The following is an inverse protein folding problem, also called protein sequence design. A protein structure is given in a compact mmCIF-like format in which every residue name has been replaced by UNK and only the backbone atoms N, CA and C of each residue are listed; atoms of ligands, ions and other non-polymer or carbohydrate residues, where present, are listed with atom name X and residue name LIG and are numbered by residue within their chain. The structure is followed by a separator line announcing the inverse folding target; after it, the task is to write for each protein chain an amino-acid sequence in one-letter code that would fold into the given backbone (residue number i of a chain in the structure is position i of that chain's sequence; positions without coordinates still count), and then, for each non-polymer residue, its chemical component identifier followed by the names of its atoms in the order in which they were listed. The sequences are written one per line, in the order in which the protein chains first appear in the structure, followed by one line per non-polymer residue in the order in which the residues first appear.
data_IF_087935929752
#
_entry.id   IF_087935929752
#
_cell.length_a   1.000
_cell.length_b   1.000
_cell.length_c   1.000
_cell.angle_alpha   90.00
_cell.angle_beta   90.00
_cell.angle_gamma   90.00
#
_symmetry.space_group_name_H-M   'P 1'
#
loop_
_entity.id
_entity.type
_entity.pdbx_description
1 polymer ?
#
# COMPACT_ATOMS: atom_id res chain seq x y z
N UNK A 1 10.93 -10.30 -4.13
CA UNK A 1 10.59 -10.01 -3.18
C UNK A 1 10.72 -8.82 -2.64
N UNK A 2 9.54 -7.81 -2.87
CA UNK A 2 10.30 -6.19 -2.15
C UNK A 2 10.49 -6.03 -1.03
N UNK A 3 11.61 -5.74 -0.88
CA UNK A 3 12.35 -5.61 0.59
C UNK A 3 11.22 -4.30 1.45
N UNK A 4 10.60 -3.53 0.79
CA UNK A 4 9.27 -2.33 1.64
C UNK A 4 8.73 -3.16 2.24
N UNK A 5 7.78 -4.39 1.36
CA UNK A 5 6.66 -5.07 1.42
C UNK A 5 7.09 -5.79 2.88
N UNK A 6 8.24 -6.75 2.56
CA UNK A 6 8.79 -7.22 4.29
C UNK A 6 8.77 -6.81 5.40
N UNK A 7 9.41 -5.56 5.05
CA UNK A 7 9.29 -4.68 6.46
C UNK A 7 7.78 -4.39 7.04
N UNK A 8 6.80 -3.92 5.60
CA UNK A 8 5.46 -3.89 6.38
C UNK A 8 4.75 -5.24 6.85
N UNK A 9 5.29 -6.26 6.26
CA UNK A 9 4.82 -7.64 7.21
C UNK A 9 5.02 -7.53 8.28
N UNK A 10 6.57 -7.38 8.78
CA UNK A 10 7.27 -8.00 9.96
C UNK A 10 6.35 -6.99 10.88
N UNK A 11 6.23 -5.14 10.69
CA UNK A 11 5.98 -4.42 11.04
C UNK A 11 4.09 -4.51 11.90
N UNK A 12 3.44 -5.34 10.54
CA UNK A 12 1.84 -5.41 11.02
C UNK A 12 1.89 -6.62 12.02
N UNK A 13 2.65 -7.45 11.72
CA UNK A 13 2.58 -8.82 12.55
C UNK A 13 2.52 -8.59 14.19
N UNK A 14 3.35 -7.39 14.16
CA UNK A 14 4.16 -7.34 15.67
C UNK A 14 3.19 -6.06 15.84
N UNK A 15 2.16 -5.60 15.30
CA UNK A 15 1.23 -4.46 16.02
C UNK A 15 1.83 -3.18 16.21
N UNK A 16 2.75 -2.98 15.40
CA UNK A 16 3.57 -1.63 14.98
C UNK A 16 3.17 -0.83 13.90
N UNK A 17 2.97 0.64 14.46
CA UNK A 17 2.48 1.70 13.44
C UNK A 17 3.81 1.96 12.75
N UNK A 18 4.06 1.71 11.01
CA UNK A 18 5.03 2.31 10.48
C UNK A 18 4.86 3.70 9.74
N UNK A 19 5.71 4.09 9.66
CA UNK A 19 5.60 5.42 8.56
C UNK A 19 6.39 5.15 7.66
N UNK A 20 5.88 5.57 5.87
CA UNK A 20 6.31 5.18 5.09
C UNK A 20 6.86 6.58 4.14
N UNK A 21 7.45 7.00 4.44
CA UNK A 21 7.75 8.60 3.40
C UNK A 21 8.96 7.76 1.78
N UNK A 22 8.90 9.02 0.96
CA UNK A 22 9.85 9.35 0.26
C UNK A 22 10.65 10.62 0.54
N UNK A 23 10.96 11.28 -0.90
CA UNK A 23 11.37 12.50 -0.22
C UNK A 23 10.37 13.71 -0.52
N UNK A 24 8.85 13.85 -1.06
CA UNK A 24 8.21 14.67 -0.94
C UNK A 24 6.76 13.61 -0.11
N UNK A 25 6.63 12.83 -0.08
CA UNK A 25 5.70 11.86 0.62
C UNK A 25 4.62 12.13 -0.27
N UNK A 26 4.66 12.29 -1.64
CA UNK A 26 3.65 12.34 -2.14
C UNK A 26 3.88 10.85 -3.34
N UNK A 27 4.34 11.05 -4.58
CA UNK A 27 4.16 9.51 -5.24
C UNK A 27 4.85 8.25 -5.24
N UNK A 28 6.09 8.02 -4.48
CA UNK A 28 6.53 6.71 -4.33
C UNK A 28 5.90 6.68 -2.81
N UNK A 29 5.26 7.18 -2.22
CA UNK A 29 4.65 6.96 -0.95
C UNK A 29 3.18 6.73 -1.48
N UNK A 30 2.63 7.35 -1.86
CA UNK A 30 0.90 6.79 -2.66
C UNK A 30 1.17 5.58 -3.32
N UNK A 31 2.71 5.42 -3.79
CA UNK A 31 2.83 4.06 -4.65
C UNK A 31 2.85 2.79 -3.78
N UNK A 32 3.43 2.92 -2.76
CA UNK A 32 3.49 1.91 -1.84
C UNK A 32 2.82 1.59 -0.71
N UNK A 33 1.49 2.43 -0.74
CA UNK A 33 0.98 2.44 0.88
C UNK A 33 -0.09 1.79 -0.77
N UNK A 34 -0.60 2.36 -2.16
CA UNK A 34 -1.75 1.31 -2.87
C UNK A 34 -1.14 0.49 -2.72
N UNK A 35 0.23 -0.20 -3.15
CA UNK A 35 0.40 -1.79 -3.12
C UNK A 35 0.04 -2.37 -1.83
N UNK A 36 0.47 -1.66 -0.35
CA UNK A 36 0.00 -2.18 0.45
C UNK A 36 -1.36 -2.64 1.01
N UNK A 37 -1.73 -1.59 0.49
CA UNK A 37 -3.42 -1.78 0.99
C UNK A 37 -3.98 -3.25 0.12
N UNK A 38 -3.32 -3.65 -0.64
CA UNK A 38 -3.75 -4.70 -2.24
C UNK A 38 -2.95 -5.80 -1.01
N UNK A 39 -2.02 -5.76 -0.33
CA UNK A 39 -1.10 -6.69 0.02
C UNK A 39 -2.13 -7.17 1.67
N UNK A 40 -2.02 -6.38 2.26
CA UNK A 40 -2.49 -6.35 3.53
C UNK A 40 -4.09 -7.29 3.33
N UNK A 41 -4.96 -6.84 2.33
CA UNK A 41 -5.88 -7.13 2.04
C UNK A 41 -6.92 -5.97 2.70
N UNK A 42 -6.87 -4.80 2.62
CA UNK A 42 -7.35 -3.84 3.24
C UNK A 42 -7.92 -2.95 2.00
N UNK A 43 -7.61 -3.53 0.68
CA UNK A 43 -8.37 -3.04 -0.86
C UNK A 43 -8.90 -4.77 -1.87
N UNK A 44 -9.37 -4.91 -2.44
CA UNK A 44 -9.60 -5.95 -2.98
C UNK A 44 -8.50 -6.08 -4.16
N UNK A 45 -8.34 -5.19 -5.01
CA UNK A 45 -7.71 -5.03 -6.33
C UNK A 45 -6.83 -3.46 -6.00
N UNK A 46 -6.24 -2.87 -7.23
CA UNK A 46 -5.95 -2.06 -7.31
C UNK A 46 -6.71 -0.49 -7.89
N UNK A 47 -7.73 -0.73 -8.55
CA UNK A 47 -8.57 -0.02 -8.47
C UNK A 47 -9.03 0.67 -7.05
N UNK A 48 -9.93 -0.23 -6.16
CA UNK A 48 -10.22 0.33 -4.87
C UNK A 48 -8.89 1.10 -4.26
N UNK A 49 -7.95 0.13 -4.30
CA UNK A 49 -6.49 0.51 -3.54
C UNK A 49 -6.02 2.29 -4.11
N UNK A 50 -6.47 2.52 -4.90
CA UNK A 50 -6.18 4.14 -5.97
C UNK A 50 -7.58 4.94 -5.27
N UNK A 51 -8.84 4.41 -5.20
CA UNK A 51 -9.55 4.98 -4.51
C UNK A 51 -9.09 5.71 -3.04
N UNK A 52 -9.01 4.57 -1.82
CA UNK A 52 -8.74 4.79 -0.78
C UNK A 52 -7.31 5.65 -0.70
N UNK A 53 -6.65 5.43 -1.53
CA UNK A 53 -5.11 6.65 -1.16
C UNK A 53 -6.04 7.93 -2.05
N UNK A 54 -6.64 8.16 -3.05
CA UNK A 54 -6.93 9.19 -3.13
C UNK A 54 -8.23 10.30 -2.29
N UNK A 55 -8.53 9.03 -1.70
CA UNK A 55 -10.19 9.95 -0.66
C UNK A 55 -9.04 10.72 0.31
N UNK A 56 -8.22 9.30 1.19
CA UNK A 56 -7.21 10.04 2.25
C UNK A 56 -6.25 10.94 1.81
N UNK A 57 -6.03 11.35 0.49
CA UNK A 57 -4.97 12.35 0.23
C UNK A 57 -5.58 13.84 -0.08
N UNK A 58 -6.97 13.82 -0.45
CA UNK A 58 -7.75 14.57 -0.15
C UNK A 58 -7.62 15.80 1.36
N UNK A 59 -7.20 14.93 2.41
CA UNK A 59 -6.98 15.29 3.79
C UNK A 59 -5.39 15.80 4.12
N UNK A 60 -4.78 15.88 2.69
CA UNK A 60 -3.37 16.42 3.27
C UNK A 60 -2.95 17.79 2.31
N UNK A 61 -2.48 18.44 3.04
CA UNK A 61 -2.55 19.89 3.05
C UNK A 61 -1.32 20.27 1.15
N UNK A 62 -1.03 19.07 1.46
CA UNK A 62 -0.34 19.20 0.08
C UNK A 62 -1.04 18.89 -1.18
N UNK A 63 -2.30 18.38 -1.04
CA UNK A 63 -3.05 18.10 -2.04
C UNK A 63 -3.64 19.54 -2.68
N UNK A 64 -3.18 20.23 -2.10
CA UNK A 64 -3.90 21.50 -2.65
C UNK A 64 -2.43 21.98 -3.92
N UNK A 65 -1.48 21.76 -4.02
CA UNK A 65 -0.76 22.06 -4.75
C UNK A 65 -0.05 20.58 -5.76
N UNK A 66 -0.14 19.38 -5.50
CA UNK A 66 -0.24 18.08 -5.81
C UNK A 66 -1.09 17.53 -5.42
N UNK A 67 -2.29 17.98 -6.72
CA UNK A 67 -3.36 16.81 -6.86
C UNK A 67 -3.38 15.33 -6.42
N UNK A 68 -2.68 14.76 -6.53
CA UNK A 68 -2.80 13.09 -7.13
C UNK A 68 -1.38 12.62 -6.07
N UNK A 69 -1.78 11.44 -5.48
CA UNK A 69 -0.86 10.67 -4.92
C UNK A 69 -1.40 8.83 -5.10
N UNK A 70 -1.02 8.43 -6.15
CA UNK A 70 0.45 8.78 -6.30
C UNK A 70 0.82 10.16 -7.68
N UNK A 71 2.02 10.63 -8.31
CA UNK A 71 2.05 11.28 -8.63
C UNK A 71 1.97 11.18 -10.15
N UNK A 72 2.57 10.05 -10.77
CA UNK A 72 2.69 9.92 -11.91
C UNK A 72 1.40 9.04 -12.46
N UNK A 73 1.66 9.15 -13.99
CA UNK A 73 0.39 7.98 -14.51
C UNK A 73 1.51 6.30 -14.31
N UNK A 74 2.83 6.63 -14.79
CA UNK A 74 3.02 4.45 -14.08
C UNK A 74 3.43 4.45 -12.89
N UNK A 75 2.86 5.16 -12.20
CA UNK A 75 3.07 4.47 -10.57
C UNK A 75 1.76 4.69 -10.15
N UNK A 76 0.47 4.81 -11.26
CA UNK A 76 -0.99 4.40 -10.98
C UNK A 76 -0.74 3.12 -11.59
N UNK A 77 -0.51 3.03 -13.01
CA UNK A 77 -0.50 1.58 -13.41
C UNK A 77 0.30 0.70 -12.86
N UNK A 78 1.08 0.68 -12.16
CA UNK A 78 1.88 -0.19 -11.37
C UNK A 78 1.14 -0.61 -9.63
N UNK A 79 0.38 0.27 -9.64
CA UNK A 79 -0.41 -0.03 -8.57
C UNK A 79 -1.67 -0.72 -8.94
N UNK A 80 -2.38 -0.41 -10.03
CA UNK A 80 -3.61 -1.05 -10.71
C UNK A 80 -3.03 -2.38 -10.99
N UNK A 81 -2.14 -2.24 -11.49
CA UNK A 81 -1.86 -4.08 -11.76
C UNK A 81 -1.11 -4.94 -10.98
N UNK A 82 -0.63 -4.21 -9.31
CA UNK A 82 -0.22 -5.08 -8.56
C UNK A 82 -0.90 -6.62 -8.10
N UNK A 83 0.14 -7.33 -8.69
CA UNK A 83 -0.41 -8.40 -8.14
C UNK A 83 0.27 -8.90 -6.09
N UNK A 84 -0.39 -8.76 -5.38
CA UNK A 84 0.13 -9.24 -3.77
C UNK A 84 0.96 -10.52 -4.16
N UNK A 85 2.10 -10.95 -3.40
CA UNK A 85 2.60 -12.39 -3.41
C UNK A 85 1.15 -13.11 -2.60
N UNK A 86 1.25 -14.44 -2.95
CA UNK A 86 0.10 -15.14 -2.61
C UNK A 86 0.34 -15.06 -0.94
N UNK A 87 -0.16 -15.24 0.20
CA UNK A 87 -0.16 -15.48 1.19
C UNK A 87 -0.42 -17.09 1.76
N UNK A 88 1.07 -17.11 2.62
CA UNK A 88 1.32 -19.12 2.70
C UNK A 88 -0.14 -19.61 3.39
N UNK A 89 -0.27 -20.66 2.47
CA UNK A 89 -1.97 -21.43 3.14
C UNK A 89 -1.21 -21.34 4.40
N UNK A 90 -1.60 -21.13 5.56
CA UNK A 90 -1.56 -21.69 7.03
C UNK A 90 -2.39 -22.73 7.13
N UNK A 91 -1.55 -23.45 7.26
CA UNK A 91 -1.88 -25.55 7.81
C UNK A 91 -2.83 -25.04 9.02
N UNK A 92 -4.06 -24.98 9.36
CA UNK A 92 -4.71 -25.10 10.60
C UNK A 92 -3.99 -26.36 11.19
N UNK A 93 -2.88 -26.49 12.11
CA UNK A 93 -2.86 -27.41 13.05
C UNK A 93 -4.06 -27.78 13.84
N UNK A 94 -4.71 -28.88 13.64
CA UNK A 94 -6.05 -29.27 14.12
C UNK A 94 -4.71 -30.00 15.72
N UNK A 95 -4.59 -29.28 16.99
CA UNK A 95 -4.22 -29.86 18.01
C UNK A 95 -5.48 -31.06 18.24
N UNK A 96 -4.69 -32.34 18.73
CA UNK A 96 -5.56 -33.40 19.13
C UNK A 96 -5.67 -33.23 20.55
#
# INVERSE_FOLDING_TARGET
MYSVMDVLRDNEKRGRITAVHCRGGIGRTGMVIGCWLIESGRARDGAEALEIVAREWKTVEKCNRFPHSPETGPQFEFVLHFQAAPKPIQLVSVAS
#
